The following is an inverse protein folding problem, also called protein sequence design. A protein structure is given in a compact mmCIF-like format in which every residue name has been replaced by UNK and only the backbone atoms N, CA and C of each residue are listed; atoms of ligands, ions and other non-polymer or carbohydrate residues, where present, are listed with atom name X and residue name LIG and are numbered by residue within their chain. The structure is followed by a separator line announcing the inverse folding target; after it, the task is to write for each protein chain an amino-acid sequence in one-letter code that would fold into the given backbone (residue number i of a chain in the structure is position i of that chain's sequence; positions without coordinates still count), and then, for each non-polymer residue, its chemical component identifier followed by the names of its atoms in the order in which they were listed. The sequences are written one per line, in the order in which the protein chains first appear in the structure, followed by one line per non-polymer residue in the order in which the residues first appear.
data_IF_338742115009
#
_entry.id   IF_338742115009
#
_cell.length_a   1.000
_cell.length_b   1.000
_cell.length_c   1.000
_cell.angle_alpha   90.00
_cell.angle_beta   90.00
_cell.angle_gamma   90.00
#
_symmetry.space_group_name_H-M   'P 1'
#
loop_
_entity.id
_entity.type
_entity.pdbx_description
1 polymer ?
2 non-polymer ?
3 water ?
#
# COMPACT_ATOMS: atom_id res chain seq x y z
N UNK A 1 -2.42 2.85 25.78
CA UNK A 1 -1.89 3.61 24.62
C UNK A 1 -2.09 2.88 23.31
N UNK A 2 -1.62 3.50 22.24
CA UNK A 2 -1.65 2.88 20.92
C UNK A 2 -0.48 1.87 20.82
N UNK A 3 -0.46 1.08 19.76
CA UNK A 3 0.54 0.01 19.61
C UNK A 3 1.53 0.39 18.52
N UNK A 4 2.64 0.96 18.92
CA UNK A 4 3.67 1.38 17.97
C UNK A 4 4.84 0.39 17.89
N UNK A 5 4.60 -0.85 18.34
CA UNK A 5 5.59 -1.90 18.19
C UNK A 5 5.32 -2.74 16.95
N UNK A 6 4.06 -2.98 16.60
CA UNK A 6 3.82 -3.87 15.49
C UNK A 6 3.77 -3.12 14.16
N UNK A 7 4.54 -3.67 13.24
CA UNK A 7 4.87 -3.01 12.00
C UNK A 7 3.60 -2.73 11.21
N UNK A 8 3.43 -1.46 10.85
CA UNK A 8 2.47 -1.02 9.87
C UNK A 8 0.99 -1.17 10.30
N UNK A 9 0.75 -1.27 11.60
CA UNK A 9 -0.58 -1.61 12.12
C UNK A 9 -1.68 -0.62 11.71
N UNK A 10 -1.36 0.68 11.78
CA UNK A 10 -2.37 1.72 11.56
C UNK A 10 -2.47 2.26 10.12
N UNK A 11 -1.74 1.66 9.20
CA UNK A 11 -1.85 2.04 7.80
C UNK A 11 -3.30 1.93 7.32
N UNK A 12 -3.70 2.90 6.51
CA UNK A 12 -5.05 2.93 5.93
C UNK A 12 -5.27 1.72 5.02
N UNK A 13 -4.18 1.24 4.44
CA UNK A 13 -4.20 0.09 3.56
C UNK A 13 -4.46 -1.20 4.36
N UNK A 14 -4.17 -1.19 5.66
CA UNK A 14 -4.42 -2.35 6.53
C UNK A 14 -5.85 -2.30 7.01
N UNK A 15 -6.72 -2.95 6.26
CA UNK A 15 -8.14 -2.96 6.60
C UNK A 15 -8.51 -3.97 7.69
N UNK A 16 -7.56 -4.74 8.22
CA UNK A 16 -7.83 -5.72 9.27
C UNK A 16 -9.07 -6.63 8.98
N UNK A 17 -9.01 -7.37 7.89
CA UNK A 17 -10.17 -8.14 7.42
C UNK A 17 -10.38 -9.39 8.27
N UNK A 18 -11.60 -9.60 8.70
CA UNK A 18 -12.04 -10.83 9.33
C UNK A 18 -12.99 -11.50 8.34
N UNK A 19 -12.62 -12.67 7.83
CA UNK A 19 -13.43 -13.38 6.86
C UNK A 19 -14.24 -14.43 7.58
N UNK A 20 -15.54 -14.44 7.34
CA UNK A 20 -16.43 -15.40 7.97
C UNK A 20 -17.10 -16.25 6.90
N UNK A 21 -16.93 -17.56 7.00
CA UNK A 21 -17.40 -18.48 5.99
C UNK A 21 -18.68 -19.11 6.45
N UNK A 22 -19.74 -18.91 5.70
CA UNK A 22 -21.07 -19.41 6.05
C UNK A 22 -21.58 -20.31 4.94
N UNK A 23 -22.31 -21.36 5.32
CA UNK A 23 -22.91 -22.28 4.35
C UNK A 23 -21.89 -22.91 3.41
N UNK A 24 -20.72 -23.21 3.96
CA UNK A 24 -19.63 -23.82 3.20
C UNK A 24 -19.17 -25.03 4.03
N UNK A 25 -18.94 -26.15 3.38
CA UNK A 25 -18.47 -27.33 4.09
C UNK A 25 -17.11 -27.09 4.71
N UNK A 26 -16.89 -27.68 5.90
CA UNK A 26 -15.72 -27.43 6.71
C UNK A 26 -14.43 -27.77 5.97
N UNK A 27 -14.43 -28.87 5.24
CA UNK A 27 -13.21 -29.33 4.57
C UNK A 27 -12.78 -28.39 3.45
N UNK A 28 -13.76 -27.80 2.77
CA UNK A 28 -13.52 -26.76 1.78
C UNK A 28 -12.81 -25.56 2.40
N UNK A 29 -13.36 -25.06 3.50
CA UNK A 29 -12.77 -23.92 4.18
C UNK A 29 -11.34 -24.23 4.64
N UNK A 30 -11.12 -25.43 5.14
CA UNK A 30 -9.81 -25.84 5.69
C UNK A 30 -8.74 -25.81 4.60
N UNK A 31 -9.13 -26.21 3.40
CA UNK A 31 -8.28 -26.19 2.22
C UNK A 31 -8.05 -24.78 1.68
N UNK A 32 -9.09 -23.97 1.76
CA UNK A 32 -9.13 -22.62 1.22
C UNK A 32 -8.25 -21.62 1.97
N UNK A 33 -8.19 -21.78 3.28
CA UNK A 33 -7.69 -20.70 4.11
C UNK A 33 -6.21 -20.44 3.81
N UNK A 34 -5.35 -21.46 3.75
CA UNK A 34 -3.94 -21.20 3.43
C UNK A 34 -3.71 -20.55 2.08
N UNK A 35 -4.44 -20.97 1.06
CA UNK A 35 -4.25 -20.38 -0.24
C UNK A 35 -4.82 -18.97 -0.31
N UNK A 36 -5.93 -18.73 0.37
CA UNK A 36 -6.50 -17.37 0.43
C UNK A 36 -5.59 -16.42 1.15
N UNK A 37 -5.01 -16.85 2.26
CA UNK A 37 -4.11 -15.99 3.01
C UNK A 37 -2.92 -15.56 2.14
N UNK A 38 -2.35 -16.50 1.41
CA UNK A 38 -1.25 -16.23 0.50
C UNK A 38 -1.63 -15.17 -0.53
N UNK A 39 -2.75 -15.38 -1.21
CA UNK A 39 -3.19 -14.46 -2.26
C UNK A 39 -3.62 -13.09 -1.76
N UNK A 40 -4.40 -13.04 -0.67
CA UNK A 40 -4.86 -11.74 -0.13
C UNK A 40 -3.75 -10.91 0.49
N UNK A 41 -2.81 -11.53 1.18
CA UNK A 41 -1.77 -10.76 1.83
C UNK A 41 -0.85 -10.13 0.78
N UNK A 42 -0.59 -10.86 -0.31
CA UNK A 42 0.14 -10.34 -1.47
C UNK A 42 -0.61 -9.21 -2.16
N UNK A 43 -1.87 -9.47 -2.47
CA UNK A 43 -2.70 -8.51 -3.16
C UNK A 43 -2.80 -7.18 -2.42
N UNK A 44 -2.98 -7.23 -1.11
CA UNK A 44 -3.26 -6.05 -0.30
C UNK A 44 -2.02 -5.48 0.38
N UNK A 45 -0.89 -6.17 0.19
CA UNK A 45 0.40 -5.79 0.75
C UNK A 45 0.26 -5.61 2.26
N UNK A 46 -0.40 -6.57 2.87
CA UNK A 46 -0.71 -6.51 4.29
C UNK A 46 -0.09 -7.72 5.00
N UNK A 47 0.27 -7.54 6.26
CA UNK A 47 0.85 -8.60 7.05
C UNK A 47 -0.09 -9.80 7.08
N UNK A 48 0.45 -11.00 7.00
CA UNK A 48 -0.32 -12.23 7.14
C UNK A 48 -1.09 -12.36 8.47
N UNK A 49 -0.55 -11.82 9.57
CA UNK A 49 -1.26 -11.84 10.85
C UNK A 49 -2.36 -10.78 10.99
N UNK A 50 -2.60 -10.00 9.94
CA UNK A 50 -3.67 -9.01 9.91
C UNK A 50 -5.03 -9.63 9.52
N UNK A 51 -5.05 -10.88 9.04
CA UNK A 51 -6.28 -11.54 8.59
C UNK A 51 -6.73 -12.55 9.63
N UNK A 52 -8.04 -12.69 9.79
CA UNK A 52 -8.59 -13.79 10.57
C UNK A 52 -9.65 -14.49 9.70
N UNK A 53 -9.78 -15.78 9.92
CA UNK A 53 -10.68 -16.63 9.15
C UNK A 53 -11.54 -17.40 10.12
N UNK A 54 -12.86 -17.39 9.92
CA UNK A 54 -13.77 -18.05 10.84
C UNK A 54 -14.73 -18.95 10.06
N UNK A 55 -14.90 -20.20 10.48
CA UNK A 55 -15.93 -21.08 9.96
C UNK A 55 -17.12 -20.99 10.92
N UNK A 56 -18.28 -20.61 10.40
CA UNK A 56 -19.45 -20.32 11.23
C UNK A 56 -20.26 -21.61 11.26
N UNK A 57 -20.66 -22.10 12.43
CA UNK A 57 -21.18 -23.47 12.45
C UNK A 57 -22.70 -23.68 12.57
N UNK A 58 -23.41 -22.92 11.74
CA UNK A 58 -24.85 -22.78 11.80
C UNK A 58 -25.54 -23.58 10.70
N UNK A 59 -26.86 -23.72 10.84
CA UNK A 59 -27.64 -24.46 9.88
C UNK A 59 -28.56 -23.53 9.09
N UNK A 60 -28.61 -23.76 7.79
CA UNK A 60 -29.22 -22.87 6.82
C UNK A 60 -30.31 -23.61 6.06
N UNK A 61 -31.34 -22.87 5.71
CA UNK A 61 -32.37 -23.28 4.75
C UNK A 61 -32.58 -22.17 3.75
N UNK A 62 -32.75 -22.55 2.48
CA UNK A 62 -33.25 -21.65 1.47
C UNK A 62 -33.96 -22.51 0.41
N UNK A 63 -35.03 -21.97 -0.17
CA UNK A 63 -35.72 -22.67 -1.24
C UNK A 63 -34.77 -22.58 -2.42
N UNK A 64 -34.48 -23.73 -3.00
CA UNK A 64 -33.62 -23.77 -4.16
C UNK A 64 -32.19 -24.09 -3.81
N UNK A 65 -31.93 -24.26 -2.53
CA UNK A 65 -30.61 -24.57 -2.00
C UNK A 65 -29.89 -23.34 -1.50
N UNK A 66 -29.03 -23.54 -0.52
CA UNK A 66 -28.30 -22.49 0.13
C UNK A 66 -26.98 -22.33 -0.59
N UNK A 67 -26.62 -21.10 -0.93
CA UNK A 67 -25.34 -20.85 -1.58
C UNK A 67 -24.32 -20.37 -0.56
N UNK A 68 -23.07 -20.64 -0.81
CA UNK A 68 -22.03 -20.23 0.13
C UNK A 68 -21.89 -18.72 0.24
N UNK A 69 -21.51 -18.21 1.42
CA UNK A 69 -21.31 -16.79 1.60
C UNK A 69 -20.08 -16.53 2.43
N UNK A 70 -19.33 -15.50 2.05
CA UNK A 70 -18.19 -15.05 2.82
C UNK A 70 -18.50 -13.61 3.19
N UNK A 71 -18.51 -13.33 4.48
CA UNK A 71 -18.69 -11.99 5.00
C UNK A 71 -17.30 -11.49 5.32
N UNK A 72 -17.01 -10.26 4.94
CA UNK A 72 -15.69 -9.66 5.21
C UNK A 72 -15.97 -8.46 6.08
N UNK A 73 -15.56 -8.52 7.33
CA UNK A 73 -15.72 -7.40 8.22
C UNK A 73 -14.38 -6.68 8.22
N UNK A 74 -14.39 -5.42 7.84
CA UNK A 74 -13.10 -4.72 7.69
C UNK A 74 -13.22 -3.22 7.82
N UNK A 75 -12.11 -2.49 7.80
CA UNK A 75 -12.18 -1.02 7.84
C UNK A 75 -12.49 -0.35 6.53
N UNK A 76 -12.43 -1.10 5.44
CA UNK A 76 -12.76 -0.53 4.15
C UNK A 76 -11.50 -0.29 3.31
N UNK A 77 -11.63 -0.62 2.03
CA UNK A 77 -10.73 -0.14 1.00
C UNK A 77 -11.62 0.43 -0.11
N UNK A 78 -11.00 1.18 -1.03
CA UNK A 78 -11.75 1.80 -2.13
C UNK A 78 -12.48 0.74 -2.95
N UNK A 79 -13.56 1.14 -3.63
CA UNK A 79 -14.36 0.22 -4.43
C UNK A 79 -13.56 -0.71 -5.33
N UNK A 80 -12.56 -0.17 -6.03
CA UNK A 80 -11.81 -0.96 -6.98
C UNK A 80 -11.03 -2.09 -6.28
N UNK A 81 -10.46 -1.81 -5.12
CA UNK A 81 -9.76 -2.83 -4.35
C UNK A 81 -10.71 -3.90 -3.82
N UNK A 82 -11.83 -3.42 -3.28
CA UNK A 82 -12.89 -4.29 -2.80
C UNK A 82 -13.34 -5.25 -3.91
N UNK A 83 -13.52 -4.72 -5.10
CA UNK A 83 -13.90 -5.55 -6.24
C UNK A 83 -12.88 -6.64 -6.54
N UNK A 84 -11.58 -6.32 -6.45
CA UNK A 84 -10.53 -7.31 -6.69
C UNK A 84 -10.51 -8.41 -5.64
N UNK A 85 -10.76 -8.03 -4.39
CA UNK A 85 -10.80 -9.00 -3.31
C UNK A 85 -11.92 -9.96 -3.51
N UNK A 86 -13.08 -9.44 -3.86
CA UNK A 86 -14.23 -10.26 -4.14
C UNK A 86 -13.89 -11.24 -5.25
N UNK A 87 -13.19 -10.77 -6.26
CA UNK A 87 -12.83 -11.66 -7.38
C UNK A 87 -11.86 -12.78 -6.96
N UNK A 88 -10.88 -12.47 -6.11
CA UNK A 88 -9.93 -13.48 -5.60
C UNK A 88 -10.63 -14.59 -4.79
N UNK A 89 -11.48 -14.18 -3.86
CA UNK A 89 -12.19 -15.10 -3.00
C UNK A 89 -13.09 -15.99 -3.87
N UNK A 90 -13.76 -15.39 -4.84
CA UNK A 90 -14.68 -16.12 -5.67
C UNK A 90 -13.97 -17.18 -6.49
N UNK A 91 -12.86 -16.78 -7.10
CA UNK A 91 -12.04 -17.65 -7.91
C UNK A 91 -11.44 -18.83 -7.14
N UNK A 92 -10.94 -18.60 -5.94
CA UNK A 92 -10.46 -19.71 -5.12
C UNK A 92 -11.57 -20.68 -4.71
N UNK A 93 -12.72 -20.16 -4.27
CA UNK A 93 -13.84 -21.02 -3.93
C UNK A 93 -14.30 -21.83 -5.17
N UNK A 94 -14.29 -21.23 -6.34
CA UNK A 94 -14.73 -21.94 -7.56
C UNK A 94 -13.84 -23.11 -7.90
N UNK A 95 -12.57 -22.98 -7.60
CA UNK A 95 -11.62 -24.06 -7.74
C UNK A 95 -11.98 -25.30 -6.94
N UNK A 96 -12.56 -25.11 -5.76
CA UNK A 96 -12.90 -26.24 -4.90
C UNK A 96 -14.36 -26.66 -5.04
N UNK A 97 -15.22 -25.75 -5.50
CA UNK A 97 -16.68 -25.94 -5.50
C UNK A 97 -17.37 -25.83 -6.87
N UNK A 98 -16.67 -25.44 -7.91
CA UNK A 98 -17.27 -25.33 -9.24
C UNK A 98 -17.22 -23.94 -9.82
N UNK A 99 -16.86 -23.87 -11.11
CA UNK A 99 -16.76 -22.59 -11.83
C UNK A 99 -18.09 -21.88 -12.06
N UNK A 100 -19.17 -22.44 -11.54
CA UNK A 100 -20.51 -21.83 -11.65
C UNK A 100 -21.33 -21.96 -10.37
N UNK A 101 -20.71 -22.45 -9.30
CA UNK A 101 -21.25 -22.29 -7.95
C UNK A 101 -21.50 -20.82 -7.81
N UNK A 102 -22.40 -20.41 -6.92
CA UNK A 102 -22.81 -19.00 -6.87
C UNK A 102 -22.45 -18.24 -5.59
N UNK A 103 -21.17 -18.01 -5.38
CA UNK A 103 -20.68 -17.48 -4.12
C UNK A 103 -21.14 -16.04 -3.91
N UNK A 104 -21.63 -15.73 -2.71
CA UNK A 104 -21.85 -14.35 -2.29
C UNK A 104 -20.65 -13.89 -1.43
N UNK A 105 -20.15 -12.69 -1.66
CA UNK A 105 -19.09 -12.11 -0.82
C UNK A 105 -19.65 -10.78 -0.39
N UNK A 106 -19.75 -10.53 0.91
CA UNK A 106 -20.37 -9.29 1.37
C UNK A 106 -19.40 -8.56 2.31
N UNK A 107 -19.16 -7.28 2.08
CA UNK A 107 -18.24 -6.54 2.90
C UNK A 107 -19.05 -5.70 3.89
N UNK A 108 -18.68 -5.72 5.15
CA UNK A 108 -19.34 -4.93 6.15
C UNK A 108 -18.31 -3.98 6.76
N UNK A 109 -18.49 -2.68 6.59
CA UNK A 109 -17.56 -1.68 7.13
C UNK A 109 -17.63 -1.54 8.64
N UNK A 110 -16.48 -1.56 9.29
CA UNK A 110 -16.34 -1.26 10.70
C UNK A 110 -15.67 0.12 10.80
N UNK A 111 -16.02 0.87 11.83
CA UNK A 111 -15.40 2.18 12.06
C UNK A 111 -14.11 2.02 12.82
N UNK A 112 -13.04 2.64 12.35
CA UNK A 112 -11.81 2.59 13.12
C UNK A 112 -11.94 3.15 14.52
N UNK A 113 -12.76 4.19 14.73
CA UNK A 113 -12.92 4.77 16.07
C UNK A 113 -13.74 3.92 17.03
N UNK A 114 -14.33 2.84 16.51
CA UNK A 114 -15.10 1.84 17.30
C UNK A 114 -14.44 0.48 17.43
N UNK A 115 -13.16 0.39 17.01
CA UNK A 115 -12.39 -0.84 17.08
C UNK A 115 -11.21 -0.65 18.02
N UNK A 116 -11.20 -1.41 19.10
CA UNK A 116 -10.23 -1.23 20.17
C UNK A 116 -9.32 -2.44 20.29
N UNK A 117 -8.04 -2.19 20.42
CA UNK A 117 -7.08 -3.25 20.61
C UNK A 117 -6.38 -2.91 21.91
N UNK A 118 -6.41 -3.84 22.85
CA UNK A 118 -5.88 -3.55 24.18
C UNK A 118 -6.38 -2.20 24.76
N UNK A 119 -7.65 -1.91 24.54
CA UNK A 119 -8.29 -0.72 25.10
C UNK A 119 -8.14 0.62 24.39
N UNK A 120 -7.54 0.66 23.22
CA UNK A 120 -7.37 1.93 22.51
C UNK A 120 -7.80 1.77 21.07
N UNK A 121 -8.53 2.75 20.52
CA UNK A 121 -9.10 2.57 19.20
C UNK A 121 -8.14 2.92 18.07
N UNK A 122 -8.56 2.55 16.86
CA UNK A 122 -7.81 2.86 15.65
C UNK A 122 -8.17 4.24 15.11
N UNK B 1 37.90 21.44 -3.58
CA UNK B 1 37.55 21.77 -5.00
C UNK B 1 36.20 21.23 -5.44
N UNK B 2 35.65 21.86 -6.47
CA UNK B 2 34.43 21.35 -7.09
C UNK B 2 34.70 20.05 -7.89
N UNK B 3 33.65 19.40 -8.37
CA UNK B 3 33.78 18.10 -9.06
C UNK B 3 33.47 18.29 -10.54
N UNK B 4 34.51 18.49 -11.33
CA UNK B 4 34.32 18.64 -12.77
C UNK B 4 34.64 17.37 -13.55
N UNK B 5 34.54 16.23 -12.87
CA UNK B 5 34.66 14.93 -13.53
C UNK B 5 33.30 14.36 -13.88
N UNK B 6 32.33 14.50 -12.98
CA UNK B 6 31.06 13.82 -13.23
C UNK B 6 30.09 14.69 -14.03
N UNK B 7 29.60 14.06 -15.08
CA UNK B 7 28.89 14.75 -16.15
C UNK B 7 27.63 15.43 -15.63
N UNK B 8 27.51 16.73 -15.94
CA UNK B 8 26.29 17.48 -15.75
C UNK B 8 25.91 17.71 -14.29
N UNK B 9 26.86 17.56 -13.39
CA UNK B 9 26.55 17.53 -11.95
C UNK B 9 25.90 18.83 -11.43
N UNK B 10 26.41 19.97 -11.91
CA UNK B 10 25.96 21.27 -11.40
C UNK B 10 24.86 21.95 -12.20
N UNK B 11 24.31 21.26 -13.18
CA UNK B 11 23.20 21.83 -13.94
C UNK B 11 22.06 22.19 -12.98
N UNK B 12 21.39 23.29 -13.25
CA UNK B 12 20.24 23.73 -12.45
C UNK B 12 19.12 22.69 -12.57
N UNK B 13 19.06 22.00 -13.70
CA UNK B 13 18.03 20.98 -13.90
C UNK B 13 18.28 19.75 -13.03
N UNK B 14 19.52 19.56 -12.56
CA UNK B 14 19.85 18.45 -11.67
C UNK B 14 19.56 18.87 -10.24
N UNK B 15 18.35 18.55 -9.80
CA UNK B 15 17.90 18.91 -8.48
C UNK B 15 18.39 17.95 -7.37
N UNK B 16 19.13 16.90 -7.73
CA UNK B 16 19.67 15.92 -6.77
C UNK B 16 18.58 15.42 -5.77
N UNK B 17 17.49 14.86 -6.27
CA UNK B 17 16.39 14.47 -5.39
C UNK B 17 16.67 13.22 -4.54
N UNK B 18 16.35 13.34 -3.28
CA UNK B 18 16.37 12.25 -2.32
C UNK B 18 14.92 11.99 -1.94
N UNK B 19 14.40 10.82 -2.32
CA UNK B 19 13.04 10.45 -2.04
C UNK B 19 12.99 9.60 -0.80
N UNK B 20 12.13 9.96 0.13
CA UNK B 20 11.99 9.21 1.36
C UNK B 20 10.56 8.69 1.49
N UNK B 21 10.40 7.40 1.65
CA UNK B 21 9.10 6.77 1.67
C UNK B 21 8.72 6.47 3.11
N UNK B 22 7.62 7.05 3.55
CA UNK B 22 7.15 6.91 4.91
C UNK B 22 5.77 6.27 4.87
N UNK B 23 5.47 5.45 5.87
CA UNK B 23 4.15 4.80 6.02
C UNK B 23 3.73 4.06 4.76
N UNK B 24 4.69 3.37 4.16
CA UNK B 24 4.46 2.55 2.98
C UNK B 24 5.12 1.19 3.25
N UNK B 25 4.44 0.11 2.88
CA UNK B 25 4.96 -1.21 3.16
C UNK B 25 6.24 -1.44 2.34
N UNK B 26 7.20 -2.13 2.93
CA UNK B 26 8.51 -2.33 2.34
C UNK B 26 8.45 -2.97 0.95
N UNK B 27 7.59 -3.97 0.78
CA UNK B 27 7.51 -4.70 -0.49
C UNK B 27 7.07 -3.79 -1.63
N UNK B 28 6.18 -2.84 -1.33
CA UNK B 28 5.69 -1.84 -2.30
C UNK B 28 6.83 -0.94 -2.73
N UNK B 29 7.60 -0.44 -1.76
CA UNK B 29 8.71 0.45 -2.07
C UNK B 29 9.71 -0.30 -2.94
N UNK B 30 9.96 -1.57 -2.60
CA UNK B 30 10.97 -2.37 -3.29
C UNK B 30 10.63 -2.53 -4.76
N UNK B 31 9.33 -2.66 -5.02
CA UNK B 31 8.80 -2.80 -6.36
C UNK B 31 8.77 -1.48 -7.13
N UNK B 32 8.51 -0.40 -6.39
CA UNK B 32 8.34 0.93 -6.92
C UNK B 32 9.66 1.56 -7.37
N UNK B 33 10.74 1.26 -6.67
CA UNK B 33 11.96 2.04 -6.85
C UNK B 33 12.48 1.92 -8.28
N UNK B 34 12.62 0.72 -8.84
CA UNK B 34 13.16 0.62 -10.21
C UNK B 34 12.31 1.29 -11.28
N UNK B 35 10.99 1.19 -11.18
CA UNK B 35 10.13 1.81 -12.16
C UNK B 35 10.12 3.33 -11.99
N UNK B 36 10.17 3.80 -10.74
CA UNK B 36 10.21 5.25 -10.48
C UNK B 36 11.49 5.84 -11.02
N UNK B 37 12.61 5.16 -10.79
CA UNK B 37 13.90 5.67 -11.29
C UNK B 37 13.87 5.84 -12.82
N UNK B 38 13.33 4.83 -13.51
CA UNK B 38 13.19 4.89 -14.96
C UNK B 38 12.38 6.10 -15.39
N UNK B 39 11.23 6.29 -14.77
CA UNK B 39 10.35 7.37 -15.18
C UNK B 39 10.86 8.75 -14.81
N UNK B 40 11.39 8.92 -13.60
CA UNK B 40 11.89 10.24 -13.17
C UNK B 40 13.17 10.64 -13.89
N UNK B 41 14.06 9.71 -14.13
CA UNK B 41 15.30 10.09 -14.81
C UNK B 41 15.02 10.53 -16.27
N UNK B 42 14.04 9.88 -16.91
CA UNK B 42 13.58 10.26 -18.25
C UNK B 42 12.94 11.63 -18.25
N UNK B 43 11.97 11.79 -17.35
CA UNK B 43 11.22 13.02 -17.22
C UNK B 43 12.08 14.25 -16.97
N UNK B 44 13.06 14.14 -16.09
CA UNK B 44 13.86 15.26 -15.66
C UNK B 44 15.15 15.36 -16.45
N UNK B 45 15.40 14.38 -17.31
CA UNK B 45 16.63 14.29 -18.08
C UNK B 45 17.84 14.40 -17.16
N UNK B 46 17.85 13.54 -16.16
CA UNK B 46 18.84 13.59 -15.11
C UNK B 46 19.54 12.21 -15.04
N UNK B 47 20.80 12.19 -14.65
CA UNK B 47 21.52 10.92 -14.52
C UNK B 47 20.78 10.04 -13.51
N UNK B 48 20.77 8.74 -13.75
CA UNK B 48 20.12 7.80 -12.83
C UNK B 48 20.81 7.78 -11.47
N UNK B 49 22.10 8.06 -11.44
CA UNK B 49 22.84 8.06 -10.17
C UNK B 49 22.65 9.36 -9.39
N UNK B 50 21.81 10.27 -9.89
CA UNK B 50 21.51 11.50 -9.17
C UNK B 50 20.30 11.37 -8.20
N UNK B 51 19.66 10.21 -8.17
CA UNK B 51 18.49 9.97 -7.35
C UNK B 51 18.87 9.07 -6.18
N UNK B 52 18.34 9.34 -5.00
CA UNK B 52 18.45 8.38 -3.91
C UNK B 52 17.04 8.08 -3.39
N UNK B 53 16.86 6.87 -2.91
CA UNK B 53 15.58 6.37 -2.45
C UNK B 53 15.75 5.75 -1.08
N UNK B 54 14.92 6.14 -0.11
CA UNK B 54 15.11 5.67 1.25
C UNK B 54 13.79 5.16 1.81
N UNK B 55 13.79 3.98 2.42
CA UNK B 55 12.62 3.49 3.11
C UNK B 55 12.82 3.82 4.58
N UNK B 56 11.89 4.57 5.16
CA UNK B 56 12.03 5.08 6.51
C UNK B 56 11.35 4.11 7.45
N UNK B 57 12.01 3.70 8.53
CA UNK B 57 11.48 2.53 9.25
C UNK B 57 10.76 2.76 10.57
N UNK B 58 9.88 3.74 10.57
CA UNK B 58 9.27 4.24 11.78
C UNK B 58 7.85 3.72 11.90
N UNK B 59 7.23 4.01 13.05
CA UNK B 59 5.85 3.59 13.29
C UNK B 59 4.98 4.83 13.44
N UNK B 60 3.81 4.75 12.82
CA UNK B 60 2.91 5.88 12.63
C UNK B 60 1.57 5.57 13.24
N UNK B 61 0.92 6.59 13.76
CA UNK B 61 -0.48 6.56 14.16
C UNK B 61 -1.20 7.77 13.59
N UNK B 62 -2.43 7.57 13.13
CA UNK B 62 -3.33 8.66 12.78
C UNK B 62 -4.75 8.14 12.94
N UNK B 63 -5.65 8.96 13.44
CA UNK B 63 -7.04 8.58 13.53
C UNK B 63 -7.55 8.54 12.09
N UNK B 64 -8.16 7.42 11.71
CA UNK B 64 -8.70 7.27 10.37
C UNK B 64 -7.76 6.51 9.44
N UNK B 65 -6.59 6.16 9.96
CA UNK B 65 -5.58 5.42 9.23
C UNK B 65 -4.50 6.35 8.69
N UNK B 66 -3.29 5.82 8.59
CA UNK B 66 -2.14 6.57 8.18
C UNK B 66 -2.02 6.42 6.66
N UNK B 67 -1.83 7.53 5.97
CA UNK B 67 -1.72 7.50 4.54
C UNK B 67 -0.24 7.55 4.15
N UNK B 68 0.13 6.92 3.04
CA UNK B 68 1.54 6.94 2.66
C UNK B 68 2.03 8.32 2.29
N UNK B 69 3.33 8.58 2.49
CA UNK B 69 3.89 9.88 2.16
C UNK B 69 5.27 9.71 1.57
N UNK B 70 5.55 10.51 0.55
CA UNK B 70 6.86 10.56 -0.05
C UNK B 70 7.38 11.97 0.13
N UNK B 71 8.51 12.10 0.82
CA UNK B 71 9.19 13.36 0.98
C UNK B 71 10.27 13.41 -0.08
N UNK B 72 10.39 14.53 -0.78
CA UNK B 72 11.40 14.74 -1.82
C UNK B 72 12.26 15.88 -1.33
N UNK B 73 13.50 15.60 -0.94
CA UNK B 73 14.41 16.67 -0.57
C UNK B 73 15.23 16.97 -1.80
N UNK B 74 15.28 18.23 -2.23
CA UNK B 74 15.90 18.56 -3.49
C UNK B 74 16.26 20.03 -3.60
N UNK B 75 17.01 20.41 -4.63
CA UNK B 75 17.35 21.83 -4.84
C UNK B 75 16.23 22.68 -5.41
N UNK B 76 15.22 22.05 -5.98
CA UNK B 76 14.10 22.81 -6.50
C UNK B 76 14.06 22.73 -8.04
N UNK B 77 12.86 22.55 -8.55
CA UNK B 77 12.56 22.88 -9.94
C UNK B 77 11.30 23.76 -9.90
N UNK B 78 11.00 24.41 -11.02
CA UNK B 78 9.86 25.31 -11.12
C UNK B 78 8.56 24.57 -10.83
N UNK B 79 7.53 25.32 -10.46
CA UNK B 79 6.27 24.74 -10.00
C UNK B 79 5.70 23.72 -10.96
N UNK B 80 5.74 23.99 -12.26
CA UNK B 80 5.10 23.12 -13.22
C UNK B 80 5.79 21.75 -13.30
N UNK B 81 7.11 21.75 -13.21
CA UNK B 81 7.89 20.51 -13.14
C UNK B 81 7.64 19.75 -11.86
N UNK B 82 7.60 20.46 -10.76
CA UNK B 82 7.30 19.85 -9.45
C UNK B 82 5.95 19.16 -9.53
N UNK B 83 4.98 19.82 -10.13
CA UNK B 83 3.66 19.23 -10.26
C UNK B 83 3.68 17.92 -11.07
N UNK B 84 4.48 17.85 -12.14
CA UNK B 84 4.57 16.63 -12.95
C UNK B 84 5.21 15.50 -12.18
N UNK B 85 6.20 15.85 -11.39
CA UNK B 85 6.89 14.85 -10.58
C UNK B 85 5.94 14.27 -9.56
N UNK B 86 5.18 15.13 -8.90
CA UNK B 86 4.20 14.67 -7.95
C UNK B 86 3.19 13.76 -8.62
N UNK B 87 2.84 14.06 -9.85
CA UNK B 87 1.86 13.22 -10.54
C UNK B 87 2.43 11.86 -10.94
N UNK B 88 3.70 11.79 -11.34
CA UNK B 88 4.36 10.50 -11.66
C UNK B 88 4.43 9.58 -10.45
N UNK B 89 4.87 10.13 -9.33
CA UNK B 89 5.03 9.36 -8.11
C UNK B 89 3.65 8.83 -7.69
N UNK B 90 2.66 9.70 -7.72
CA UNK B 90 1.33 9.33 -7.32
C UNK B 90 0.77 8.23 -8.19
N UNK B 91 0.89 8.38 -9.50
CA UNK B 91 0.39 7.40 -10.45
C UNK B 91 1.08 6.03 -10.28
N UNK B 92 2.39 5.99 -10.09
CA UNK B 92 3.05 4.71 -9.83
C UNK B 92 2.66 4.03 -8.50
N UNK B 93 2.56 4.81 -7.43
CA UNK B 93 2.06 4.27 -6.16
C UNK B 93 0.62 3.76 -6.30
N UNK B 94 -0.24 4.45 -7.06
CA UNK B 94 -1.62 4.01 -7.24
C UNK B 94 -1.72 2.64 -7.89
N UNK B 95 -0.79 2.38 -8.81
CA UNK B 95 -0.74 1.09 -9.48
C UNK B 95 -0.49 -0.06 -8.53
N UNK B 96 0.23 0.21 -7.44
CA UNK B 96 0.52 -0.82 -6.46
C UNK B 96 -0.43 -0.81 -5.27
N UNK B 97 -0.97 0.34 -4.92
CA UNK B 97 -1.77 0.53 -3.69
C UNK B 97 -3.25 0.86 -3.89
N UNK B 98 -3.64 1.21 -5.10
CA UNK B 98 -5.03 1.58 -5.37
C UNK B 98 -5.19 2.93 -6.03
N UNK B 99 -6.05 2.99 -7.03
CA UNK B 99 -6.29 4.21 -7.81
C UNK B 99 -7.04 5.31 -7.08
N UNK B 100 -7.31 5.08 -5.79
CA UNK B 100 -8.05 6.01 -4.95
C UNK B 100 -7.44 6.10 -3.54
N UNK B 101 -6.34 5.38 -3.32
CA UNK B 101 -5.52 5.55 -2.12
C UNK B 101 -5.10 6.99 -2.10
N UNK B 102 -4.62 7.50 -0.97
CA UNK B 102 -4.43 8.95 -0.82
C UNK B 102 -3.00 9.41 -0.49
N UNK B 103 -2.12 9.29 -1.46
CA UNK B 103 -0.72 9.58 -1.26
C UNK B 103 -0.43 11.06 -1.07
N UNK B 104 0.41 11.39 -0.09
CA UNK B 104 0.98 12.73 0.07
C UNK B 104 2.39 12.73 -0.55
N UNK B 105 2.73 13.76 -1.32
CA UNK B 105 4.08 13.98 -1.83
C UNK B 105 4.45 15.38 -1.36
N UNK B 106 5.53 15.51 -0.61
CA UNK B 106 5.93 16.83 -0.12
C UNK B 106 7.35 17.16 -0.55
N UNK B 107 7.56 18.34 -1.11
CA UNK B 107 8.88 18.72 -1.56
C UNK B 107 9.49 19.65 -0.52
N UNK B 108 10.73 19.38 -0.14
CA UNK B 108 11.45 20.23 0.80
C UNK B 108 12.69 20.78 0.10
N UNK B 109 12.78 22.10 -0.09
CA UNK B 109 13.94 22.69 -0.76
C UNK B 109 15.17 22.71 0.15
N UNK B 110 16.30 22.33 -0.44
CA UNK B 110 17.63 22.46 0.14
C UNK B 110 18.33 23.60 -0.63
N UNK B 111 19.14 24.37 0.06
CA UNK B 111 19.94 25.41 -0.57
C UNK B 111 21.19 24.77 -1.16
N UNK B 112 21.49 25.09 -2.40
CA UNK B 112 22.76 24.65 -3.01
C UNK B 112 24.00 25.07 -2.23
N UNK B 113 24.02 26.28 -1.68
CA UNK B 113 25.19 26.73 -0.92
C UNK B 113 25.34 26.03 0.46
N UNK B 114 24.35 25.25 0.84
CA UNK B 114 24.38 24.45 2.09
C UNK B 114 24.53 22.96 1.91
N UNK B 115 24.81 22.54 0.66
CA UNK B 115 24.97 21.14 0.29
C UNK B 115 26.40 20.94 -0.19
N UNK B 116 27.14 20.13 0.53
CA UNK B 116 28.57 19.92 0.27
C UNK B 116 28.80 18.50 -0.20
N UNK B 117 29.62 18.34 -1.21
CA UNK B 117 30.02 17.04 -1.68
C UNK B 117 31.53 17.05 -1.61
N UNK B 118 32.10 16.09 -0.90
CA UNK B 118 33.55 16.10 -0.68
C UNK B 118 34.07 17.45 -0.15
N UNK B 119 33.27 18.12 0.66
CA UNK B 119 33.70 19.34 1.32
C UNK B 119 33.54 20.64 0.54
N UNK B 120 32.91 20.59 -0.62
CA UNK B 120 32.68 21.81 -1.40
C UNK B 120 31.21 21.95 -1.78
N UNK B 121 30.66 23.16 -1.70
CA UNK B 121 29.22 23.28 -1.91
C UNK B 121 28.82 23.46 -3.37
N UNK B 122 27.52 23.32 -3.61
CA UNK B 122 26.94 23.48 -4.93
C UNK B 122 26.64 24.95 -5.25
X LIG C 1 -7.75 2.36 -0.36
X LIG C 1 -8.85 2.89 0.51
X LIG C 1 -8.13 1.08 -1.06
X LIG C 1 -7.42 3.39 -1.42
X LIG C 1 -6.54 2.07 0.51
X LIG D 1 13.29 23.96 -13.84
X LIG D 1 14.53 23.18 -13.46
X LIG D 1 13.70 25.36 -14.18
X LIG D 1 12.54 23.23 -14.95
X LIG D 1 12.32 24.07 -12.72
#
# INVERSE_FOLDING_TARGET
GVDLGTENLYFSSNAMPHLRFRAVEAHIVESLVPTLLNELSSLLSTARNAFTFELINTQYFAEGGVYPMVEVLWFGREQQTQDQIAQVITDQIRQLLGADSHLAVVFIPLQRTAYYLDGQHF
GVDLGTENLYFSSNAMPHLRFRAVEAHIVESLVPTLLNELSSLLSTARNAFTFELINTQYFAEGGVYPMVEVLWFGREQQTQDQIAQVITDQIRQLLGADSHLAVVFIPLQRTAYYLDGQHF
PO4 P O1 O2 O3 O4
PO4 P O1 O2 O3 O4
#
